data_IF_248536080018
#
_entry.id   IF_248536080018
#
_cell.length_a   1.000
_cell.length_b   1.000
_cell.length_c   1.000
_cell.angle_alpha   90.00
_cell.angle_beta   90.00
_cell.angle_gamma   90.00
#
_symmetry.space_group_name_H-M   'P 1'
#
loop_
_entity.id
_entity.type
_entity.pdbx_description
1 polymer ?
#
# COMPACT_ATOMS: atom_id res chain seq x y z
N UNK A 1 40.75 -2.80 39.47
CA UNK A 1 40.32 -1.55 39.52
C UNK A 1 39.88 -1.09 38.10
N UNK A 2 38.40 -1.19 37.66
CA UNK A 2 38.08 -1.60 36.99
C UNK A 2 37.97 -0.44 35.19
N UNK A 3 37.94 -1.21 34.27
CA UNK A 3 38.27 -0.42 33.15
C UNK A 3 36.39 -0.45 32.50
N UNK A 4 36.38 0.88 32.28
CA UNK A 4 35.03 0.97 31.79
C UNK A 4 35.29 0.41 30.17
N UNK A 5 33.95 -0.41 30.03
CA UNK A 5 33.39 -1.20 28.95
C UNK A 5 32.75 0.67 28.24
N UNK A 6 33.37 0.89 26.95
CA UNK A 6 32.77 1.66 26.51
C UNK A 6 31.40 0.99 25.45
N UNK A 7 30.35 1.68 25.25
CA UNK A 7 29.57 0.94 24.75
C UNK A 7 29.75 0.98 23.63
N UNK A 8 28.81 -1.00 22.47
CA UNK A 8 29.56 -0.76 21.24
C UNK A 8 28.53 0.17 20.28
N UNK A 9 29.81 0.84 19.50
CA UNK A 9 29.15 1.96 18.60
C UNK A 9 28.51 0.73 17.03
N UNK A 10 27.30 0.57 17.31
CA UNK A 10 26.40 0.11 16.70
C UNK A 10 26.27 1.25 15.15
N UNK A 11 26.65 1.14 14.09
CA UNK A 11 26.13 2.11 13.17
C UNK A 11 24.96 2.37 13.25
N UNK A 12 24.28 3.33 13.38
CA UNK A 12 23.01 4.05 13.42
C UNK A 12 22.25 4.01 12.04
N UNK A 13 22.93 3.22 11.16
CA UNK A 13 21.98 3.03 9.68
C UNK A 13 20.90 2.30 9.62
N UNK A 14 20.41 1.26 10.66
CA UNK A 14 19.25 0.90 10.95
C UNK A 14 18.23 1.25 11.80
N UNK A 15 18.56 2.60 12.32
CA UNK A 15 17.26 3.55 13.36
C UNK A 15 17.20 4.89 12.05
N UNK A 16 18.13 5.02 10.79
CA UNK A 16 17.88 5.94 10.38
C UNK A 16 17.86 5.89 8.75
N UNK A 17 17.67 4.82 8.46
CA UNK A 17 17.87 4.48 6.86
C UNK A 17 16.47 4.40 6.41
N UNK A 18 15.29 4.03 6.95
CA UNK A 18 14.01 4.46 6.73
C UNK A 18 13.58 5.95 7.05
N UNK A 19 14.42 7.05 7.89
CA UNK A 19 13.78 8.38 7.61
C UNK A 19 14.92 8.59 6.63
N UNK A 20 15.80 8.41 6.06
CA UNK A 20 16.47 8.67 4.70
C UNK A 20 15.68 8.42 3.61
N UNK A 21 14.91 7.42 3.42
CA UNK A 21 14.48 6.43 2.48
C UNK A 21 12.85 7.33 2.29
N UNK A 22 12.39 8.21 3.97
CA UNK A 22 10.95 8.49 3.92
C UNK A 22 11.50 10.24 3.18
N UNK A 23 12.50 10.99 3.58
CA UNK A 23 13.19 12.03 3.39
C UNK A 23 12.79 12.28 1.64
N UNK A 24 13.39 11.19 1.19
CA UNK A 24 13.62 11.13 -0.61
C UNK A 24 12.55 11.13 -0.93
N UNK A 25 11.46 10.43 -0.78
CA UNK A 25 10.27 10.06 -0.82
C UNK A 25 8.97 11.41 -0.47
N UNK A 26 9.40 11.98 0.73
CA UNK A 26 8.56 13.79 0.71
C UNK A 26 9.46 14.46 -0.15
N UNK A 27 10.37 14.67 -0.31
CA UNK A 27 11.34 15.57 -1.70
C UNK A 27 10.46 14.97 -3.01
N UNK A 28 10.59 14.23 -3.20
CA UNK A 28 9.94 13.89 -4.34
C UNK A 28 8.59 13.94 -4.68
N UNK A 29 7.60 14.25 -3.84
CA UNK A 29 6.28 14.57 -3.69
C UNK A 29 6.06 15.53 -3.21
N UNK A 30 6.65 16.74 -3.23
CA UNK A 30 6.72 17.94 -2.37
C UNK A 30 5.97 18.84 -3.46
N UNK A 31 5.84 18.18 -4.96
CA UNK A 31 5.14 19.05 -5.86
C UNK A 31 3.69 19.11 -6.00
N UNK A 32 3.32 18.15 -5.11
CA UNK A 32 1.78 17.72 -5.23
C UNK A 32 0.84 18.15 -3.99
N UNK A 33 1.62 18.22 -2.88
CA UNK A 33 0.45 19.07 -2.14
C UNK A 33 1.27 20.47 -2.06
N UNK A 34 1.54 21.17 -2.42
CA UNK A 34 1.88 22.13 -2.55
C UNK A 34 0.92 23.05 -2.80
N UNK A 35 0.41 24.07 -1.28
CA UNK A 35 -1.21 25.10 -1.74
C UNK A 35 -0.24 26.35 -1.99
N UNK A 36 -1.05 27.21 -2.74
CA UNK A 36 -0.75 28.20 -3.40
C UNK A 36 -0.28 29.12 -2.15
N UNK A 37 -0.75 29.36 -0.75
CA UNK A 37 -0.42 29.67 0.20
C UNK A 37 0.95 29.70 0.67
N UNK A 38 1.97 28.80 -0.05
CA UNK A 38 2.97 28.33 0.25
C UNK A 38 3.55 27.20 1.53
N UNK A 39 2.26 26.64 1.54
CA UNK A 39 2.36 25.81 2.99
C UNK A 39 2.41 24.19 1.95
N UNK A 40 2.94 23.50 2.46
CA UNK A 40 2.95 22.10 2.04
C UNK A 40 2.37 21.21 3.16
N UNK A 41 0.62 20.77 2.50
CA UNK A 41 -0.35 19.93 3.66
C UNK A 41 0.56 18.42 3.52
N UNK A 42 1.32 17.65 3.68
CA UNK A 42 1.76 16.73 3.33
C UNK A 42 1.30 15.54 4.62
N UNK A 43 0.79 14.61 4.21
CA UNK A 43 0.00 13.46 5.09
C UNK A 43 0.29 12.27 4.62
N UNK A 44 0.82 11.61 5.70
CA UNK A 44 1.82 9.88 5.63
C UNK A 44 0.96 9.13 5.67
N UNK A 45 0.15 8.16 5.23
CA UNK A 45 -0.65 7.13 5.33
C UNK A 45 0.72 5.84 4.99
N UNK A 46 0.77 5.32 6.32
CA UNK A 46 1.28 3.93 6.55
C UNK A 46 0.42 2.80 6.04
N UNK A 47 0.08 2.14 4.79
CA UNK A 47 -0.56 1.30 5.16
C UNK A 47 0.16 -0.29 4.56
N UNK A 48 -0.39 -0.91 5.30
CA UNK A 48 0.57 -2.70 5.74
C UNK A 48 0.23 -3.64 4.26
N UNK A 49 -0.57 -3.59 3.57
CA UNK A 49 -1.41 -4.27 2.34
C UNK A 49 -2.26 -5.39 3.13
N UNK A 50 -3.08 -5.06 4.66
CA UNK A 50 -3.86 -5.82 5.04
C UNK A 50 -5.31 -4.74 4.60
N UNK A 51 -6.38 -6.40 4.21
CA UNK A 51 -6.29 -7.11 3.07
C UNK A 51 -5.42 -6.75 1.83
N UNK A 52 -4.40 -7.94 1.40
CA UNK A 52 -3.95 -7.94 0.38
C UNK A 52 -4.90 -7.73 -1.13
N UNK A 53 -4.04 -6.48 -1.97
CA UNK A 53 -4.78 -6.29 -3.31
C UNK A 53 -5.35 -7.46 -4.00
N UNK A 54 -5.95 -7.15 -4.69
CA UNK A 54 -6.63 -8.19 -5.72
C UNK A 54 -5.65 -8.79 -6.80
N UNK A 55 -4.85 -9.71 -7.43
CA UNK A 55 -4.54 -10.00 -8.24
C UNK A 55 -5.36 -10.91 -9.54
N UNK A 56 -6.17 -11.61 -8.77
CA UNK A 56 -6.84 -12.72 -9.65
C UNK A 56 -7.55 -11.62 -10.73
N UNK A 57 -8.15 -12.15 -12.07
CA UNK A 57 -8.67 -11.34 -13.19
C UNK A 57 -7.66 -10.41 -13.72
N UNK A 58 -7.11 -9.94 -13.46
CA UNK A 58 -6.07 -8.91 -14.25
C UNK A 58 -4.89 -9.48 -15.44
N UNK A 59 -4.90 -10.98 -15.58
CA UNK A 59 -3.95 -11.29 -16.39
C UNK A 59 -4.61 -11.23 -18.04
N UNK A 60 -5.57 -10.94 -17.99
CA UNK A 60 -6.33 -10.55 -19.59
C UNK A 60 -5.11 -9.80 -20.20
N UNK A 61 -4.72 -7.91 -19.75
CA UNK A 61 -3.90 -7.59 -20.81
C UNK A 61 -2.72 -8.03 -21.11
N UNK A 62 -2.43 -8.66 -19.95
CA UNK A 62 -0.78 -9.39 -20.37
C UNK A 62 -1.07 -10.20 -21.57
N UNK A 63 -2.12 -11.18 -21.40
CA UNK A 63 -2.54 -12.36 -22.39
C UNK A 63 -2.80 -11.69 -23.58
N UNK A 64 -3.66 -10.44 -23.82
CA UNK A 64 -3.44 -9.51 -25.38
C UNK A 64 -2.43 -9.30 -25.71
N UNK A 65 -1.54 -8.54 -24.70
CA UNK A 65 -0.01 -7.94 -24.76
C UNK A 65 0.71 -9.30 -25.74
N UNK A 66 0.90 -10.28 -25.35
CA UNK A 66 1.36 -11.46 -25.62
C UNK A 66 0.92 -12.04 -27.24
N UNK A 67 -0.71 -11.59 -27.65
CA UNK A 67 -0.81 -12.44 -28.64
C UNK A 67 -0.76 -11.36 -29.71
N UNK A 68 -0.23 -9.68 -28.91
CA UNK A 68 -0.16 -8.68 -30.05
C UNK A 68 1.20 -8.77 -30.49
N UNK A 69 2.41 -8.94 -29.52
CA UNK A 69 3.50 -9.57 -29.10
C UNK A 69 3.73 -10.62 -30.91
N UNK A 70 3.17 -11.66 -30.85
CA UNK A 70 3.18 -12.91 -31.78
C UNK A 70 2.83 -12.56 -32.91
N UNK A 71 2.08 -11.60 -32.98
CA UNK A 71 1.86 -11.24 -34.46
C UNK A 71 3.07 -9.91 -34.89
N UNK A 72 3.23 -9.02 -34.18
CA UNK A 72 4.31 -8.26 -34.47
C UNK A 72 5.52 -8.22 -33.44
N UNK A 73 6.43 -8.51 -33.85
CA UNK A 73 7.16 -8.44 -32.74
C UNK A 73 8.43 -7.36 -32.48
N UNK A 74 8.13 -6.50 -33.01
CA UNK A 74 8.74 -5.34 -32.91
C UNK A 74 7.64 -4.36 -32.02
N UNK A 75 6.31 -4.77 -31.74
CA UNK A 75 5.45 -3.94 -30.78
C UNK A 75 6.36 -3.64 -29.37
N UNK A 76 6.20 -2.26 -29.47
CA UNK A 76 6.42 -1.86 -27.83
C UNK A 76 4.92 -1.34 -26.96
N UNK A 77 5.30 -1.89 -25.92
CA UNK A 77 4.20 -1.27 -24.79
C UNK A 77 4.09 -0.28 -24.31
N UNK A 78 5.12 1.15 -24.41
CA UNK A 78 5.62 1.76 -24.07
C UNK A 78 4.97 3.06 -25.05
N UNK A 79 5.34 2.70 -26.54
CA UNK A 79 4.89 3.62 -27.44
C UNK A 79 4.00 3.51 -28.42
N UNK A 80 3.75 2.33 -28.63
CA UNK A 80 2.78 1.63 -29.48
C UNK A 80 1.30 1.68 -28.92
N UNK A 81 0.14 2.07 -29.88
CA UNK A 81 -1.39 2.07 -28.85
C UNK A 81 -1.33 0.86 -29.25
N UNK A 82 -2.08 -0.07 -28.07
CA UNK A 82 -2.89 -1.05 -28.22
C UNK A 82 -4.39 -1.02 -27.15
N UNK A 83 -5.85 -1.58 -28.05
CA UNK A 83 -6.74 -1.70 -26.99
C UNK A 83 -7.12 -1.96 -25.56
N UNK A 84 -7.70 -0.86 -25.00
CA UNK A 84 -7.83 -0.96 -23.30
C UNK A 84 -8.51 -1.77 -23.57
N UNK A 85 -8.05 -3.24 -22.10
CA UNK A 85 -8.84 -3.69 -21.45
C UNK A 85 -9.88 -3.10 -21.01
N UNK A 86 -11.44 -3.29 -21.33
CA UNK A 86 -12.20 -2.84 -19.93
C UNK A 86 -12.99 -4.03 -19.20
N UNK A 87 -12.45 -5.42 -19.74
CA UNK A 87 -12.49 -6.91 -18.85
C UNK A 87 -11.66 -7.23 -17.55
N UNK A 88 -10.68 -6.32 -17.54
CA UNK A 88 -9.61 -6.59 -16.51
C UNK A 88 -10.54 -6.05 -15.25
N UNK A 89 -10.73 -7.03 -14.26
CA UNK A 89 -11.47 -6.84 -12.90
C UNK A 89 -11.56 -7.64 -11.99
N UNK A 90 -11.14 -7.30 -10.70
CA UNK A 90 -11.42 -8.57 -9.68
C UNK A 90 -12.10 -9.68 -9.77
N UNK A 91 -11.41 -11.04 -9.80
CA UNK A 91 -12.70 -11.96 -10.44
C UNK A 91 -12.94 -12.77 -8.89
N UNK A 92 -12.43 -12.57 -7.83
CA UNK A 92 -13.15 -12.99 -6.67
C UNK A 92 -14.06 -12.65 -6.09
N UNK A 93 -14.53 -13.49 -5.35
CA UNK A 93 -16.10 -13.85 -5.00
C UNK A 93 -16.17 -12.25 -3.79
N UNK A 94 -17.22 -11.72 -3.84
CA UNK A 94 -17.80 -10.95 -3.37
C UNK A 94 -17.82 -11.40 -1.50
N UNK A 95 -17.30 -10.20 -0.99
CA UNK A 95 -16.49 -10.84 0.32
C UNK A 95 -15.59 -11.47 0.84
N UNK A 96 -14.44 -11.54 0.12
CA UNK A 96 -13.11 -12.47 -0.08
C UNK A 96 -12.38 -11.04 0.41
N UNK A 97 -11.29 -11.22 1.31
CA UNK A 97 -10.73 -10.22 1.56
C UNK A 97 -10.02 -9.51 0.75
N UNK A 98 -9.49 -10.04 -0.33
CA UNK A 98 -8.47 -9.30 -1.02
C UNK A 98 -9.82 -8.66 -2.00
N UNK A 99 -11.24 -9.08 -1.80
CA UNK A 99 -11.83 -8.02 -2.83
C UNK A 99 -12.65 -6.64 -2.21
N UNK A 100 -12.50 -6.26 -1.50
CA UNK A 100 -12.70 -5.30 -0.57
C UNK A 100 -12.55 -3.36 -0.93
N UNK A 101 -11.54 -3.78 -1.62
CA UNK A 101 -11.13 -2.66 -2.13
C UNK A 101 -11.35 -2.38 -3.62
N UNK A 102 -12.27 -3.38 -4.49
CA UNK A 102 -12.40 -3.48 -5.39
C UNK A 102 -13.72 -2.85 -6.15
N UNK A 103 -13.25 -2.47 -7.53
CA UNK A 103 -14.77 -1.57 -7.96
C UNK A 103 -15.78 -2.16 -7.88
N UNK A 104 -16.34 -3.42 -8.00
CA UNK A 104 -16.99 -4.09 -8.01
C UNK A 104 -18.07 -4.25 -6.79
N UNK A 105 -17.60 -3.68 -5.91
CA UNK A 105 -18.61 -3.40 -4.34
C UNK A 105 -18.72 -1.95 -4.67
N UNK A 106 -19.10 -1.24 -5.38
CA UNK A 106 -19.24 0.14 -5.80
C UNK A 106 -20.97 0.78 -5.90
N UNK A 107 -21.45 -0.20 -5.98
CA UNK A 107 -23.13 -0.69 -5.56
C UNK A 107 -23.28 -0.77 -4.75
N UNK A 108 -22.38 -1.50 -3.90
CA UNK A 108 -22.76 -1.96 -2.08
C UNK A 108 -22.04 -0.92 -1.09
N UNK A 109 -22.28 0.20 -2.37
CA UNK A 109 -21.02 1.84 -1.11
C UNK A 109 -22.27 2.28 -0.51
N UNK A 110 -23.67 2.42 -0.98
CA UNK A 110 -25.05 3.51 0.15
C UNK A 110 -25.40 2.12 0.89
N UNK A 111 -25.37 2.66 1.58
CA UNK A 111 -26.21 2.35 3.33
C UNK A 111 -27.49 1.94 3.10
N UNK A 112 -28.40 2.27 2.15
CA UNK A 112 -29.84 2.48 2.59
C UNK A 112 -30.27 1.55 1.64
N UNK A 113 -29.34 0.79 1.38
CA UNK A 113 -29.56 -0.60 0.59
C UNK A 113 -29.13 -1.98 0.94
N UNK A 114 -29.86 -2.57 0.76
CA UNK A 114 -29.41 -3.94 1.83
C UNK A 114 -28.50 -4.85 1.37
N UNK A 115 -27.15 -4.93 1.98
CA UNK A 115 -26.11 -5.64 1.89
C UNK A 115 -26.24 -7.22 1.70
N UNK A 116 -25.51 -7.86 1.31
CA UNK A 116 -25.47 -9.46 1.79
C UNK A 116 -24.66 -9.80 2.72
N UNK A 117 -24.24 -8.97 3.44
CA UNK A 117 -23.89 -9.19 5.20
C UNK A 117 -24.21 -8.49 6.41
N UNK A 118 -25.51 -7.76 5.73
CA UNK A 118 -25.85 -6.89 7.26
C UNK A 118 -26.72 -7.99 8.41
N UNK A 119 -26.78 -9.08 7.89
CA UNK A 119 -27.48 -10.20 9.17
C UNK A 119 -26.55 -10.82 9.03
N UNK A 120 -25.45 -10.60 8.70
CA UNK A 120 -24.21 -11.69 8.87
C UNK A 120 -23.30 -11.09 10.32
N UNK A 121 -22.98 -11.16 11.35
CA UNK A 121 -21.67 -10.80 12.43
C UNK A 121 -20.29 -10.66 11.53
N UNK A 122 -19.96 -9.46 12.08
CA UNK A 122 -18.50 -9.42 11.24
C UNK A 122 -17.35 -9.85 11.79
N UNK A 123 -17.03 -10.95 11.55
CA UNK A 123 -15.49 -11.51 12.65
C UNK A 123 -14.25 -10.91 11.22
N UNK A 124 -13.31 -10.61 12.37
CA UNK A 124 -11.99 -10.27 12.18
C UNK A 124 -11.27 -11.51 12.64
N UNK A 125 -10.89 -12.43 12.11
CA UNK A 125 -10.06 -13.37 12.77
C UNK A 125 -8.62 -13.46 12.51
N UNK A 126 -8.10 -12.55 11.82
CA UNK A 126 -6.73 -12.13 11.18
C UNK A 126 -6.42 -10.73 11.83
N UNK A 127 -6.74 -10.53 12.93
CA UNK A 127 -6.19 -8.73 13.19
C UNK A 127 -4.81 -8.72 12.84
N UNK A 128 -4.24 -7.56 12.37
CA UNK A 128 -3.75 -7.55 12.00
C UNK A 128 -2.74 -6.44 13.39
N UNK A 129 -1.69 -7.25 14.42
CA UNK A 129 -1.27 -6.52 15.61
C UNK A 129 0.15 -5.45 15.36
N UNK A 130 -0.25 -4.43 15.37
CA UNK A 130 0.24 -3.27 14.85
C UNK A 130 1.27 -2.77 15.98
N UNK A 131 1.44 -3.43 17.21
CA UNK A 131 2.30 -2.93 18.41
C UNK A 131 3.44 -3.10 17.91
N UNK A 132 3.82 -4.13 17.25
CA UNK A 132 5.29 -4.18 17.16
C UNK A 132 6.06 -2.64 16.16
N UNK A 133 5.30 -2.79 14.95
CA UNK A 133 5.55 -1.27 14.10
C UNK A 133 5.22 0.04 15.15
N UNK A 134 4.11 -0.14 15.91
CA UNK A 134 4.14 1.28 17.03
C UNK A 134 5.32 1.55 17.97
N UNK A 135 5.74 0.41 18.71
CA UNK A 135 6.79 0.32 19.44
C UNK A 135 8.28 0.84 18.58
N UNK A 136 8.48 0.61 17.78
CA UNK A 136 9.42 0.56 16.39
C UNK A 136 9.21 2.12 16.34
N UNK A 137 8.48 2.74 15.95
CA UNK A 137 7.68 4.14 15.48
C UNK A 137 8.26 4.91 17.11
N UNK A 138 7.57 4.71 17.88
CA UNK A 138 7.51 5.17 19.36
C UNK A 138 8.68 5.46 19.62
N UNK A 139 10.02 4.84 19.54
CA UNK A 139 11.23 5.16 19.77
C UNK A 139 11.76 5.68 18.78
N UNK A 140 11.38 5.43 17.47
CA UNK A 140 12.29 6.94 16.65
C UNK A 140 12.01 8.31 16.59
N UNK A 141 10.10 8.41 16.87
CA UNK A 141 9.48 9.73 17.28
C UNK A 141 9.91 10.43 19.08
N UNK A 142 10.59 9.45 19.45
CA UNK A 142 10.81 9.99 20.49
C UNK A 142 10.30 9.82 21.86
N UNK A 143 8.93 8.96 21.28
CA UNK A 143 8.04 8.36 22.45
C UNK A 143 8.90 7.47 23.35
N UNK A 144 8.33 8.06 24.32
CA UNK A 144 8.75 6.78 25.48
C UNK A 144 8.09 6.45 26.36
N UNK A 145 7.91 5.31 26.94
CA UNK A 145 7.18 4.82 28.23
C UNK A 145 7.97 5.62 29.12
N UNK A 146 6.81 6.46 30.21
CA UNK A 146 7.24 7.39 31.73
C UNK A 146 7.45 6.47 32.47
N UNK A 147 8.77 5.89 32.42
CA UNK A 147 9.09 5.50 34.06
C UNK A 147 8.83 5.99 35.65
#
# INVERSE_FOLDING_TARGET
>A
MSALAQPPIEPASFATGMTFAMLSILSAGSNTPSSPEGTIRFGIVLETENPPSCTRGYESTQRMIDQIKARNPDFDINYDDFPFNTEAACSVPTGSPTAVRGANNADLSNPDFVQPWDNKPKRDPDELNLNPLANQLAGLVGVRAEN
#
